data_IF_793750512007
#
_entry.id   IF_793750512007
#
_cell.length_a   1.000
_cell.length_b   1.000
_cell.length_c   1.000
_cell.angle_alpha   90.00
_cell.angle_beta   90.00
_cell.angle_gamma   90.00
#
_symmetry.space_group_name_H-M   'P 1'
#
loop_
_entity.id
_entity.type
_entity.pdbx_description
1 polymer ?
#
# COMPACT_ATOMS: atom_id res chain seq x y z
N UNK A 1 -10.33 -36.77 23.41
CA UNK A 1 -10.91 -35.92 21.70
C UNK A 1 -10.83 -34.16 22.50
N UNK A 2 -9.53 -34.18 21.15
CA UNK A 2 -9.42 -32.76 21.02
C UNK A 2 -10.70 -32.19 20.50
N UNK A 3 -11.07 -31.00 20.78
CA UNK A 3 -12.29 -30.29 20.19
C UNK A 3 -11.24 -29.12 19.51
N UNK A 4 -11.42 -29.18 18.51
CA UNK A 4 -10.89 -28.12 17.35
C UNK A 4 -12.21 -26.79 17.38
N UNK A 5 -11.88 -25.68 17.65
CA UNK A 5 -12.78 -24.69 17.95
C UNK A 5 -13.31 -24.55 16.10
N UNK A 6 -14.47 -24.68 15.70
CA UNK A 6 -15.54 -24.53 14.35
C UNK A 6 -15.08 -22.74 14.45
N UNK A 7 -13.89 -22.36 13.63
CA UNK A 7 -14.03 -20.63 13.30
C UNK A 7 -15.19 -20.94 12.24
N UNK A 8 -16.09 -20.95 12.20
CA UNK A 8 -16.95 -20.26 10.86
C UNK A 8 -17.35 -18.71 11.33
N UNK A 9 -15.92 -17.99 10.87
CA UNK A 9 -16.77 -16.16 10.67
C UNK A 9 -17.35 -16.28 9.08
N UNK A 10 -18.36 -16.09 9.46
CA UNK A 10 -19.14 -15.63 8.16
C UNK A 10 -18.77 -13.93 8.06
N UNK A 11 -17.61 -13.77 6.79
CA UNK A 11 -17.50 -12.42 7.34
C UNK A 11 -18.41 -12.19 5.80
N UNK A 12 -18.85 -10.96 5.92
CA UNK A 12 -19.81 -10.45 4.89
C UNK A 12 -18.65 -10.21 3.72
N UNK A 13 -19.20 -10.74 2.37
CA UNK A 13 -18.52 -10.15 0.99
C UNK A 13 -18.17 -8.68 1.11
N UNK A 14 -19.06 -8.30 1.37
CA UNK A 14 -18.75 -6.18 1.46
C UNK A 14 -17.49 -6.26 2.36
N UNK A 15 -17.24 -6.81 3.10
CA UNK A 15 -15.98 -6.50 3.82
C UNK A 15 -14.90 -7.02 2.87
N UNK A 16 -14.71 -7.98 2.49
CA UNK A 16 -13.62 -8.81 1.82
C UNK A 16 -13.69 -7.73 0.83
N UNK A 17 -14.72 -7.10 -0.47
CA UNK A 17 -14.17 -5.99 -1.25
C UNK A 17 -13.74 -4.61 -0.67
N UNK A 18 -14.29 -4.50 0.38
CA UNK A 18 -13.64 -3.18 1.10
C UNK A 18 -12.40 -3.53 1.41
N UNK A 19 -11.90 -4.55 2.12
CA UNK A 19 -10.66 -4.63 2.11
C UNK A 19 -9.72 -5.24 0.92
N UNK A 20 -9.98 -5.69 -0.56
CA UNK A 20 -9.48 -5.18 -1.35
C UNK A 20 -9.31 -4.45 -2.02
N UNK A 21 -9.85 -3.45 -1.90
CA UNK A 21 -10.09 -2.06 -2.10
C UNK A 21 -9.20 -1.16 -1.47
N UNK A 22 -9.52 -1.22 -0.44
CA UNK A 22 -8.20 -0.68 0.80
C UNK A 22 -6.87 -0.71 0.53
N UNK A 23 -6.44 -2.19 0.17
CA UNK A 23 -5.53 -2.88 -0.12
C UNK A 23 -4.29 -2.18 -1.34
N UNK A 24 -6.00 -2.03 -2.64
CA UNK A 24 -5.36 -1.40 -4.11
C UNK A 24 -5.16 -0.12 -3.64
N UNK A 25 -5.86 0.50 -3.14
CA UNK A 25 -5.76 1.73 -2.52
C UNK A 25 -4.60 2.45 -1.90
N UNK A 26 -4.08 1.52 -0.93
CA UNK A 26 -2.51 1.40 -0.20
C UNK A 26 -1.60 1.34 -1.21
N UNK A 27 -1.74 0.66 -2.11
CA UNK A 27 -0.54 -0.11 -2.89
C UNK A 27 -0.41 1.14 -3.93
N UNK A 28 -1.24 1.55 -4.84
CA UNK A 28 -0.93 3.21 -5.44
C UNK A 28 -0.83 4.18 -4.14
N UNK A 29 -1.00 4.86 -3.27
CA UNK A 29 -0.37 5.27 -2.55
C UNK A 29 0.84 5.35 -2.25
N UNK A 30 1.95 3.97 -2.05
CA UNK A 30 3.14 3.79 -2.31
C UNK A 30 3.92 3.68 -3.09
N UNK A 31 2.97 3.30 -4.55
CA UNK A 31 3.85 2.94 -5.44
C UNK A 31 4.01 4.50 -6.40
N UNK A 32 2.87 5.13 -6.69
CA UNK A 32 2.42 6.37 -7.09
C UNK A 32 4.19 7.45 -7.01
N UNK A 33 3.57 7.87 -5.57
CA UNK A 33 4.96 8.84 -5.72
C UNK A 33 6.32 8.72 -5.68
N UNK A 34 7.12 7.37 -5.43
CA UNK A 34 7.98 6.72 -5.57
C UNK A 34 8.28 6.43 -7.06
N UNK A 35 7.36 6.18 -7.93
CA UNK A 35 7.56 5.85 -9.63
C UNK A 35 7.45 7.64 -10.07
N UNK A 36 7.05 8.54 -9.61
CA UNK A 36 7.32 9.95 -9.98
C UNK A 36 8.41 10.22 -9.66
N UNK A 37 9.04 9.83 -8.70
CA UNK A 37 10.01 10.67 -8.78
C UNK A 37 11.51 9.97 -9.41
N UNK A 38 11.22 8.40 -9.10
CA UNK A 38 11.86 7.49 -10.11
C UNK A 38 12.12 8.25 -11.76
N UNK A 39 11.30 8.19 -12.38
CA UNK A 39 10.78 8.86 -13.62
C UNK A 39 10.95 10.16 -13.53
N UNK A 40 10.82 11.05 -12.87
CA UNK A 40 11.46 12.36 -12.81
C UNK A 40 12.83 12.57 -12.77
N UNK A 41 13.50 11.99 -12.31
CA UNK A 41 14.96 12.33 -12.10
C UNK A 41 15.05 11.02 -13.23
N UNK A 42 15.06 10.02 -13.66
CA UNK A 42 15.29 9.64 -15.13
C UNK A 42 15.49 10.44 -16.38
N UNK A 43 14.02 11.08 -16.36
CA UNK A 43 13.94 11.67 -17.28
C UNK A 43 14.62 12.74 -17.61
N UNK A 44 15.00 13.61 -15.94
CA UNK A 44 15.30 14.99 -16.00
C UNK A 44 16.85 14.67 -16.29
N UNK A 45 17.98 13.85 -16.08
CA UNK A 45 18.98 13.60 -15.69
C UNK A 45 19.97 12.48 -16.66
N UNK A 46 18.69 11.47 -17.09
CA UNK A 46 19.22 10.50 -17.46
C UNK A 46 19.66 9.41 -16.65
N UNK A 47 19.89 9.55 -15.89
CA UNK A 47 20.76 8.83 -14.64
C UNK A 47 19.93 7.78 -14.00
N UNK A 48 19.80 6.42 -14.39
CA UNK A 48 18.80 5.40 -13.37
C UNK A 48 18.99 5.24 -12.06
N UNK A 49 20.41 5.12 -12.18
CA UNK A 49 20.81 4.82 -10.30
C UNK A 49 20.53 5.70 -9.40
N UNK A 50 20.71 7.31 -9.70
CA UNK A 50 19.91 8.22 -8.84
C UNK A 50 18.73 8.19 -8.70
N UNK A 51 17.85 7.86 -9.63
CA UNK A 51 16.45 7.80 -9.89
C UNK A 51 15.99 6.64 -8.61
N UNK A 52 16.54 5.48 -8.42
CA UNK A 52 16.58 4.34 -8.59
C UNK A 52 16.63 4.14 -6.69
N UNK A 53 18.02 5.37 -5.91
CA UNK A 53 18.15 5.15 -5.43
C UNK A 53 16.95 6.35 -4.38
N UNK A 54 16.57 7.05 -5.21
CA UNK A 54 15.52 8.81 -4.85
C UNK A 54 14.22 7.54 -4.52
N UNK A 55 13.88 7.12 -5.83
CA UNK A 55 12.63 6.60 -5.59
C UNK A 55 12.43 5.41 -4.68
N UNK A 56 13.41 4.60 -4.27
CA UNK A 56 13.66 3.22 -3.75
C UNK A 56 13.44 3.94 -1.84
N UNK A 57 14.07 5.17 -1.73
CA UNK A 57 13.60 5.55 -0.45
C UNK A 57 12.50 6.37 -0.22
N UNK A 58 12.05 7.03 -1.19
CA UNK A 58 10.38 7.49 -0.93
C UNK A 58 9.74 6.63 -0.99
N UNK A 59 9.61 5.36 -1.48
CA UNK A 59 9.20 3.96 -1.06
C UNK A 59 8.71 3.96 -0.06
N UNK A 60 10.42 3.41 0.84
CA UNK A 60 10.38 3.45 2.42
C UNK A 60 10.41 4.10 3.42
N UNK A 61 10.10 5.22 3.10
CA UNK A 61 9.49 6.61 3.60
C UNK A 61 8.04 6.12 3.96
N UNK A 62 7.38 6.49 2.79
CA UNK A 62 6.33 6.05 2.78
C UNK A 62 5.24 4.65 3.14
N UNK A 63 5.98 4.10 3.39
CA UNK A 63 5.98 2.46 4.17
C UNK A 63 5.54 2.81 5.59
N UNK A 64 6.78 4.25 6.29
CA UNK A 64 6.62 3.99 7.52
C UNK A 64 5.50 4.70 8.25
N UNK A 65 4.44 5.25 7.04
CA UNK A 65 3.66 5.51 7.39
C UNK A 65 2.18 4.96 7.34
N UNK A 66 2.77 3.84 6.73
CA UNK A 66 1.65 2.68 6.19
C UNK A 66 0.25 2.49 7.32
N UNK A 67 0.64 2.32 8.37
CA UNK A 67 -0.11 2.14 9.46
C UNK A 67 -1.10 3.46 9.63
N UNK A 68 -0.60 4.71 9.47
CA UNK A 68 -2.24 5.77 9.34
C UNK A 68 -2.45 5.91 7.94
N UNK A 69 -1.98 5.45 6.97
CA UNK A 69 -2.83 5.67 5.15
C UNK A 69 -3.85 4.43 5.94
N UNK A 70 -3.83 3.68 6.33
CA UNK A 70 -4.50 2.15 6.23
C UNK A 70 -5.71 2.42 7.07
N UNK A 71 -5.38 3.12 8.59
CA UNK A 71 -6.90 3.60 9.54
C UNK A 71 -7.01 4.75 8.19
N UNK A 72 -6.86 5.47 8.44
CA UNK A 72 -7.54 6.78 7.16
C UNK A 72 -8.52 6.35 6.12
N UNK A 73 -7.94 5.20 5.32
CA UNK A 73 -8.80 4.57 4.19
C UNK A 73 -9.96 3.59 5.16
N UNK A 74 -9.61 2.69 5.99
CA UNK A 74 -10.42 2.29 6.56
C UNK A 74 -11.69 3.15 7.37
N UNK A 75 -11.51 4.34 7.40
CA UNK A 75 -12.17 4.79 8.29
C UNK A 75 -12.95 5.44 6.85
N UNK A 76 -12.79 5.56 6.06
CA UNK A 76 -13.32 6.75 4.63
C UNK A 76 -14.32 5.45 3.73
N UNK A 77 -13.91 3.98 4.25
CA UNK A 77 -14.44 2.88 3.16
C UNK A 77 -15.16 2.20 4.06
N UNK A 78 -15.39 2.18 5.15
CA UNK A 78 -16.04 1.68 6.65
C UNK A 78 -17.42 2.47 6.53
#
# INVERSE_FOLDING_TARGET
MIKFPKKKNDIPIETLINYVWISAFMAMIFSLPSLGIFLGIYYGTGNIAVGAILGFAVHFITLAFASRISKFLTKIMS
#
